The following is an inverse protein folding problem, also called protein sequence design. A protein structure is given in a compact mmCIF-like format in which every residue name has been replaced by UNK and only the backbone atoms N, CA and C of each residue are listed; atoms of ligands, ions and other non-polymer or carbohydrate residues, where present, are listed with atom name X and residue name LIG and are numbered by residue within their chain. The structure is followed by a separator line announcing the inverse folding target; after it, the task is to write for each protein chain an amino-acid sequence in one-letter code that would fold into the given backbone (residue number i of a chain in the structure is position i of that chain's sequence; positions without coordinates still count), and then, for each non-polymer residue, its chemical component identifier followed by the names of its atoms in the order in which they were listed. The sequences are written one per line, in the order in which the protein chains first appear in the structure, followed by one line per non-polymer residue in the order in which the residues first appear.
data_IF_456899036876
#
_entry.id   IF_456899036876
#
_cell.length_a   1.000
_cell.length_b   1.000
_cell.length_c   1.000
_cell.angle_alpha   90.00
_cell.angle_beta   90.00
_cell.angle_gamma   90.00
#
_symmetry.space_group_name_H-M   'P 1'
#
loop_
_entity.id
_entity.type
_entity.pdbx_description
1 polymer ?
#
# COMPACT_ATOMS: atom_id res chain seq x y z
N UNK A 1 -12.53 -30.23 6.61
CA UNK A 1 -12.77 -31.04 7.07
C UNK A 1 -11.33 -31.35 7.75
N UNK A 2 -11.85 -31.49 9.56
CA UNK A 2 -11.16 -31.25 10.39
C UNK A 2 -10.98 -32.79 10.79
N UNK A 3 -9.37 -33.82 10.69
CA UNK A 3 -9.26 -34.74 11.09
C UNK A 3 -8.38 -35.00 12.80
N UNK A 4 -9.35 -35.36 13.32
CA UNK A 4 -9.12 -35.87 15.23
C UNK A 4 -8.09 -36.11 15.18
N UNK A 5 -7.39 -35.79 16.08
CA UNK A 5 -5.98 -35.91 16.37
C UNK A 5 -5.71 -36.39 17.74
N UNK A 6 -4.60 -37.33 18.36
CA UNK A 6 -4.37 -37.75 19.84
C UNK A 6 -4.36 -36.76 20.58
N UNK A 7 -4.45 -37.07 21.46
CA UNK A 7 -4.92 -35.82 22.82
C UNK A 7 -3.33 -34.68 23.08
N UNK A 8 -3.09 -34.23 22.18
CA UNK A 8 -1.75 -33.27 22.49
C UNK A 8 -2.30 -31.78 22.84
N UNK A 9 -1.07 -30.72 22.87
CA UNK A 9 -1.39 -29.60 23.68
C UNK A 9 -1.71 -28.67 22.95
N UNK A 10 -2.90 -27.82 23.28
CA UNK A 10 -3.46 -26.93 22.25
C UNK A 10 -2.46 -25.99 22.57
N UNK A 11 -2.22 -25.21 21.19
CA UNK A 11 -1.47 -24.23 21.06
C UNK A 11 -1.68 -22.41 21.41
N UNK A 12 -2.87 -22.44 22.16
CA UNK A 12 -3.73 -21.29 22.52
C UNK A 12 -3.74 -21.73 23.88
N UNK A 13 -4.55 -22.28 24.26
CA UNK A 13 -4.27 -22.41 25.90
C UNK A 13 -3.25 -23.64 26.88
N UNK A 14 -2.70 -23.93 25.82
CA UNK A 14 -1.63 -25.04 26.60
C UNK A 14 -1.96 -26.37 27.26
N UNK A 15 -3.05 -26.53 27.35
CA UNK A 15 -3.57 -28.02 27.77
C UNK A 15 -4.10 -28.82 26.90
N UNK A 16 -3.49 -29.91 27.67
CA UNK A 16 -3.39 -31.46 26.96
C UNK A 16 -5.01 -31.88 26.72
N UNK A 17 -5.17 -31.68 25.43
CA UNK A 17 -6.63 -32.39 25.16
C UNK A 17 -6.91 -32.81 23.72
N UNK A 18 -8.13 -33.05 23.60
CA UNK A 18 -8.20 -33.60 22.19
C UNK A 18 -8.15 -32.07 21.55
N UNK A 19 -7.24 -32.03 20.27
CA UNK A 19 -6.85 -30.92 19.40
C UNK A 19 -7.60 -31.78 18.22
N UNK A 20 -7.17 -30.95 17.10
CA UNK A 20 -7.42 -30.52 16.10
C UNK A 20 -6.45 -29.91 14.96
N UNK A 21 -5.50 -30.47 14.09
CA UNK A 21 -4.27 -29.60 13.21
C UNK A 21 -5.30 -29.24 12.30
N UNK A 22 -5.04 -27.31 12.16
CA UNK A 22 -5.13 -26.47 11.27
C UNK A 22 -4.09 -26.65 10.02
N UNK A 23 -4.39 -27.35 8.95
CA UNK A 23 -3.64 -27.33 7.59
C UNK A 23 -3.03 -26.36 7.15
N UNK A 24 -3.55 -25.05 7.29
CA UNK A 24 -3.04 -23.87 6.98
C UNK A 24 -2.18 -23.54 7.76
N UNK A 25 -1.75 -23.40 9.51
CA UNK A 25 -0.28 -23.12 10.01
C UNK A 25 0.13 -24.07 10.84
N UNK A 26 -0.28 -25.24 10.39
CA UNK A 26 0.32 -26.63 10.97
C UNK A 26 -0.19 -26.49 12.79
N UNK A 27 -1.16 -26.00 12.94
CA UNK A 27 -0.61 -25.66 14.95
C UNK A 27 -1.90 -26.54 15.20
N UNK A 28 -1.65 -27.14 16.53
CA UNK A 28 -3.42 -28.28 16.93
C UNK A 28 -3.64 -26.99 17.95
N UNK A 29 -4.91 -27.31 18.07
CA UNK A 29 -6.20 -26.66 18.30
C UNK A 29 -6.83 -26.89 18.95
N UNK A 30 -7.68 -26.92 20.40
CA UNK A 30 -8.59 -27.54 21.10
C UNK A 30 -9.98 -26.90 19.89
N UNK A 31 -11.12 -27.75 19.92
CA UNK A 31 -12.36 -27.07 19.09
C UNK A 31 -12.54 -25.71 19.61
N UNK A 32 -12.69 -25.38 20.74
CA UNK A 32 -12.81 -23.72 20.82
C UNK A 32 -12.03 -22.41 20.17
N UNK A 33 -10.63 -23.16 20.43
CA UNK A 33 -9.44 -21.91 19.84
C UNK A 33 -9.07 -22.23 18.34
N UNK A 34 -10.19 -23.41 17.64
CA UNK A 34 -9.99 -23.84 16.31
C UNK A 34 -11.07 -22.95 15.55
N UNK A 35 -12.39 -22.93 16.46
CA UNK A 35 -13.61 -22.15 15.96
C UNK A 35 -12.62 -20.41 16.32
N UNK A 36 -12.20 -20.18 17.49
CA UNK A 36 -12.05 -18.90 17.18
C UNK A 36 -11.02 -18.45 16.31
N UNK A 37 -9.53 -19.53 15.71
CA UNK A 37 -8.66 -18.99 15.18
C UNK A 37 -8.92 -18.86 13.60
N UNK A 38 -10.21 -20.17 13.03
CA UNK A 38 -11.21 -19.66 12.03
C UNK A 38 -12.08 -18.82 11.69
N UNK A 39 -12.67 -17.86 13.01
CA UNK A 39 -13.34 -16.82 12.89
C UNK A 39 -12.38 -15.30 12.22
N UNK A 40 -11.13 -15.49 12.94
CA UNK A 40 -10.02 -14.35 12.37
C UNK A 40 -10.00 -14.60 11.03
N UNK A 41 -9.68 -15.54 10.68
CA UNK A 41 -9.55 -15.88 9.32
C UNK A 41 -10.78 -15.47 8.33
N UNK A 42 -12.04 -15.82 8.99
CA UNK A 42 -12.61 -15.47 8.55
C UNK A 42 -13.49 -13.40 8.18
N UNK A 43 -13.13 -13.08 9.27
CA UNK A 43 -12.63 -11.79 9.63
C UNK A 43 -12.13 -10.96 8.47
N UNK A 44 -10.77 -11.34 8.27
CA UNK A 44 -9.78 -11.22 7.42
C UNK A 44 -10.28 -11.25 6.08
N UNK A 45 -11.32 -12.62 5.51
CA UNK A 45 -11.60 -12.42 4.58
C UNK A 45 -12.69 -11.48 3.85
N UNK A 46 -13.39 -11.49 5.25
CA UNK A 46 -14.33 -9.96 5.05
C UNK A 46 -14.00 -8.91 4.33
N UNK A 47 -12.42 -8.34 5.20
CA UNK A 47 -11.99 -7.21 4.50
C UNK A 47 -11.35 -7.13 3.28
N UNK A 48 -10.70 -8.78 2.87
CA UNK A 48 -10.29 -8.53 1.27
C UNK A 48 -11.60 -8.47 0.62
N UNK A 49 -12.24 -8.76 0.78
CA UNK A 49 -14.05 -8.82 0.31
C UNK A 49 -14.42 -7.56 0.12
N UNK A 50 -14.47 -6.45 0.83
CA UNK A 50 -14.45 -5.00 1.11
C UNK A 50 -13.48 -4.21 -0.01
N UNK A 51 -12.41 -4.61 0.28
CA UNK A 51 -11.36 -4.03 -0.57
C UNK A 51 -11.71 -4.74 -2.24
N UNK A 52 -11.93 -5.70 -2.32
CA UNK A 52 -12.02 -6.06 -3.38
C UNK A 52 -13.57 -5.50 -4.35
N UNK A 53 -14.09 -5.31 -3.28
CA UNK A 53 -15.70 -4.35 -3.96
C UNK A 53 -15.42 -3.22 -4.16
N UNK A 54 -14.65 -2.26 -3.29
CA UNK A 54 -14.14 -0.72 -3.47
C UNK A 54 -13.45 -0.60 -4.78
N UNK A 55 -12.75 -1.39 -5.19
CA UNK A 55 -11.82 -1.65 -6.38
C UNK A 55 -12.84 -1.99 -7.54
N UNK A 56 -13.56 -2.78 -7.56
CA UNK A 56 -14.45 -3.49 -8.37
C UNK A 56 -15.41 -1.89 -8.79
N UNK A 57 -15.70 -1.27 -7.90
CA UNK A 57 -16.73 0.13 -7.95
C UNK A 57 -15.45 1.44 -9.01
N UNK A 58 -14.07 1.34 -8.55
CA UNK A 58 -13.54 2.36 -9.06
C UNK A 58 -13.23 1.67 -10.70
N UNK A 59 -12.91 0.35 -11.28
CA UNK A 59 -12.93 0.01 -12.22
C UNK A 59 -14.46 0.58 -12.93
N UNK A 60 -15.29 0.11 -12.75
CA UNK A 60 -16.81 0.54 -13.22
C UNK A 60 -17.33 2.05 -13.43
N UNK A 61 -16.77 3.07 -12.44
CA UNK A 61 -16.28 4.50 -13.04
C UNK A 61 -15.85 4.92 -13.90
N UNK A 62 -14.35 4.10 -14.57
CA UNK A 62 -13.40 4.25 -15.05
C UNK A 62 -13.65 3.65 -17.01
N UNK A 63 -15.03 3.42 -16.79
CA UNK A 63 -15.59 2.47 -17.69
C UNK A 63 -16.23 3.31 -19.13
N UNK A 64 -15.89 4.83 -18.76
CA UNK A 64 -16.42 5.64 -20.07
C UNK A 64 -15.39 5.58 -20.88
N UNK A 65 -14.36 4.93 -21.19
CA UNK A 65 -13.45 5.18 -22.20
C UNK A 65 -13.03 3.42 -22.79
N UNK A 66 -13.72 3.10 -23.81
CA UNK A 66 -13.31 1.45 -24.69
C UNK A 66 -12.18 1.15 -24.54
N UNK A 67 -11.46 0.86 -23.54
CA UNK A 67 -9.73 0.29 -23.53
C UNK A 67 -10.31 -1.10 -23.40
N UNK A 68 -9.56 -2.24 -24.22
CA UNK A 68 -9.48 -3.42 -24.35
C UNK A 68 -9.27 -3.97 -23.05
N UNK A 69 -7.91 -3.41 -22.42
CA UNK A 69 -7.46 -3.82 -20.83
C UNK A 69 -8.43 -4.14 -19.76
N UNK A 70 -9.16 -2.77 -20.09
CA UNK A 70 -10.15 -2.34 -18.88
C UNK A 70 -10.79 -4.14 -18.40
N UNK A 71 -11.25 -4.38 -20.01
CA UNK A 71 -11.84 -6.01 -19.74
C UNK A 71 -11.38 -6.92 -19.30
N UNK A 72 -10.16 -6.91 -20.01
CA UNK A 72 -8.58 -7.92 -19.31
C UNK A 72 -9.41 -7.55 -17.85
N UNK A 73 -9.00 -6.55 -17.12
CA UNK A 73 -8.89 -6.78 -15.49
C UNK A 73 -10.37 -7.08 -15.02
N UNK A 74 -11.48 -6.69 -15.14
CA UNK A 74 -12.74 -6.89 -14.94
C UNK A 74 -12.81 -8.58 -15.05
N UNK A 75 -12.26 -9.40 -16.27
CA UNK A 75 -12.42 -10.64 -16.15
C UNK A 75 -11.22 -11.49 -15.05
N UNK A 76 -10.09 -10.69 -14.40
CA UNK A 76 -9.79 -11.18 -13.61
C UNK A 76 -9.92 -11.33 -12.13
N UNK A 77 -10.74 -9.93 -12.14
CA UNK A 77 -11.66 -9.38 -10.65
C UNK A 77 -12.92 -10.74 -10.69
N UNK A 78 -13.38 -10.78 -11.80
CA UNK A 78 -14.72 -11.90 -11.89
C UNK A 78 -14.04 -13.16 -11.20
N UNK A 79 -12.89 -13.99 -11.87
CA UNK A 79 -12.48 -14.72 -11.43
C UNK A 79 -11.63 -14.94 -10.05
N UNK A 80 -11.47 -13.60 -9.36
CA UNK A 80 -11.11 -13.61 -8.07
C UNK A 80 -12.34 -13.48 -7.36
N UNK A 81 -13.45 -13.23 -7.81
CA UNK A 81 -14.77 -12.86 -6.84
C UNK A 81 -14.69 -14.37 -6.98
N UNK A 82 -15.12 -15.18 -7.91
CA UNK A 82 -15.19 -16.82 -7.61
C UNK A 82 -14.85 -17.41 -7.02
N UNK A 83 -13.42 -17.55 -6.54
CA UNK A 83 -12.31 -18.30 -5.76
C UNK A 83 -13.02 -17.61 -4.30
N UNK A 84 -13.25 -16.25 -4.06
CA UNK A 84 -13.82 -15.70 -3.05
C UNK A 84 -14.88 -16.53 -2.24
N UNK A 85 -15.76 -16.81 -3.48
CA UNK A 85 -16.73 -17.11 -3.32
C UNK A 85 -16.60 -18.81 -3.16
N UNK A 86 -16.01 -19.54 -3.60
CA UNK A 86 -15.69 -21.05 -3.10
C UNK A 86 -15.19 -21.40 -1.67
N UNK A 87 -14.30 -20.43 -1.42
CA UNK A 87 -13.58 -20.47 -0.05
C UNK A 87 -14.77 -20.42 1.25
N UNK A 88 -15.78 -19.43 0.68
CA UNK A 88 -16.85 -19.38 1.75
C UNK A 88 -17.60 -20.38 1.90
N UNK A 89 -18.06 -21.07 0.17
CA UNK A 89 -18.76 -22.33 0.18
C UNK A 89 -18.20 -23.42 0.97
N UNK A 90 -17.05 -23.20 0.78
CA UNK A 90 -16.64 -25.14 1.64
C UNK A 90 -15.65 -24.39 2.75
N UNK A 91 -16.16 -23.69 3.45
CA UNK A 91 -16.02 -23.00 5.22
C UNK A 91 -14.19 -23.29 5.11
N UNK A 92 -13.26 -22.94 4.28
CA UNK A 92 -12.21 -23.53 3.82
C UNK A 92 -11.14 -21.77 4.56
N UNK A 93 -11.54 -21.61 5.34
CA UNK A 93 -10.52 -20.10 5.97
C UNK A 93 -9.19 -21.05 6.79
N UNK A 94 -8.27 -20.29 5.51
CA UNK A 94 -7.31 -20.69 6.26
C UNK A 94 -5.64 -19.60 5.96
N UNK A 95 -4.80 -19.42 6.59
CA UNK A 95 -3.72 -18.20 6.06
C UNK A 95 -3.20 -18.61 4.63
N UNK A 96 -3.22 -19.97 4.02
CA UNK A 96 -2.72 -20.35 2.30
C UNK A 96 -3.43 -19.38 1.62
N UNK A 97 -5.04 -19.86 1.78
CA UNK A 97 -5.97 -19.03 1.15
C UNK A 97 -6.28 -17.74 0.94
N UNK A 98 -6.21 -16.91 2.33
CA UNK A 98 -6.15 -15.48 2.24
C UNK A 98 -5.02 -14.94 1.92
N UNK A 99 -3.64 -15.42 1.70
CA UNK A 99 -2.00 -14.90 1.23
C UNK A 99 -2.25 -15.02 -0.18
N UNK A 100 -2.83 -16.02 -0.79
CA UNK A 100 -3.61 -16.20 -2.20
C UNK A 100 -4.36 -15.32 -2.67
N UNK A 101 -5.23 -15.11 -2.11
CA UNK A 101 -6.50 -13.97 -2.40
C UNK A 101 -5.60 -12.47 -2.07
N UNK A 102 -5.12 -12.46 -1.41
CA UNK A 102 -4.12 -11.08 -1.24
C UNK A 102 -3.33 -10.90 -2.36
N UNK A 103 -2.67 -11.58 -2.54
CA UNK A 103 -1.28 -11.35 -3.76
C UNK A 103 -1.96 -11.43 -4.65
N UNK A 104 -3.07 -12.10 -5.11
CA UNK A 104 -4.09 -11.72 -6.47
C UNK A 104 -4.52 -10.50 -6.53
N UNK A 105 -5.13 -10.14 -5.55
CA UNK A 105 -5.74 -8.92 -5.15
C UNK A 105 -4.64 -7.59 -5.67
N UNK A 106 -3.60 -7.76 -5.02
CA UNK A 106 -2.32 -6.80 -5.27
C UNK A 106 -2.15 -6.89 -6.63
N UNK A 107 -1.85 -8.09 -7.27
CA UNK A 107 -1.27 -8.36 -8.97
C UNK A 107 -2.22 -7.53 -9.50
N UNK A 108 -3.97 -8.07 -9.39
CA UNK A 108 -4.91 -6.88 -10.17
C UNK A 108 -4.75 -5.05 -9.74
N UNK A 109 -4.27 -5.34 -9.23
CA UNK A 109 -4.25 -3.43 -8.77
C UNK A 109 -3.40 -2.86 -9.07
N UNK A 110 -2.04 -4.20 -9.10
CA UNK A 110 -0.59 -3.79 -9.54
C UNK A 110 -0.67 -3.68 -11.24
N UNK A 111 -1.65 -4.23 -11.72
CA UNK A 111 -1.77 -4.15 -13.22
C UNK A 111 -2.66 -2.95 -13.86
N UNK A 112 -3.59 -3.02 -13.60
CA UNK A 112 -5.18 -2.15 -12.72
C UNK A 112 -3.78 -0.75 -13.02
N UNK A 113 -3.34 -0.27 -11.95
CA UNK A 113 -2.07 0.50 -11.67
C UNK A 113 -1.03 0.52 -12.33
N UNK A 114 -1.32 -0.50 -13.26
CA UNK A 114 0.41 -0.84 -14.05
C UNK A 114 0.35 -1.33 -15.45
N UNK A 115 -0.95 -0.65 -16.64
CA UNK A 115 -0.90 -1.05 -17.78
C UNK A 115 0.50 -1.53 -18.66
N UNK A 116 0.80 -2.25 -18.86
CA UNK A 116 2.26 -2.27 -19.26
C UNK A 116 1.86 -3.15 -21.02
N UNK A 117 0.63 -2.84 -21.46
CA UNK A 117 0.54 -3.21 -22.80
C UNK A 117 -0.15 -2.25 -23.27
N UNK A 118 -0.20 -0.55 -22.96
CA UNK A 118 -0.22 0.11 -23.89
C UNK A 118 0.93 1.08 -23.92
N UNK A 119 1.37 1.12 -24.97
CA UNK A 119 2.25 2.08 -25.65
C UNK A 119 1.36 3.13 -26.14
N UNK A 120 1.54 4.51 -26.07
CA UNK A 120 1.08 5.91 -26.17
C UNK A 120 -1.21 5.87 -26.01
N UNK A 121 -0.75 6.94 -25.63
CA UNK A 121 -2.09 8.14 -24.84
C UNK A 121 -2.66 8.11 -24.05
N UNK A 122 -2.14 8.74 -22.90
CA UNK A 122 -2.76 9.35 -21.75
C UNK A 122 -2.93 7.90 -20.45
N UNK A 123 -2.33 7.29 -19.77
CA UNK A 123 -2.33 6.10 -19.11
C UNK A 123 -2.66 6.87 -17.45
N UNK A 124 -3.37 6.53 -16.71
CA UNK A 124 -3.26 6.89 -15.45
C UNK A 124 -2.55 6.92 -14.67
N UNK A 125 -1.44 6.26 -14.79
CA UNK A 125 -0.30 4.97 -14.48
C UNK A 125 0.86 6.10 -13.85
N UNK A 126 0.56 7.62 -13.88
CA UNK A 126 1.82 8.46 -13.52
C UNK A 126 1.43 8.35 -11.91
N UNK A 127 0.31 8.08 -11.24
CA UNK A 127 -0.17 9.19 -9.89
C UNK A 127 0.05 7.85 -8.92
N UNK A 128 -0.14 6.25 -9.11
CA UNK A 128 -0.34 5.79 -7.97
C UNK A 128 0.83 4.59 -8.06
N UNK A 129 1.84 4.72 -8.65
CA UNK A 129 3.11 3.41 -8.49
C UNK A 129 3.91 4.16 -8.35
N UNK A 130 4.33 5.83 -8.12
CA UNK A 130 5.14 6.77 -7.32
C UNK A 130 5.11 6.53 -6.18
N UNK A 131 4.44 6.22 -5.35
CA UNK A 131 3.92 6.16 -3.80
C UNK A 131 4.25 5.59 -2.96
N UNK A 132 3.98 3.94 -3.28
CA UNK A 132 3.70 2.58 -2.17
C UNK A 132 4.65 1.59 -1.86
N UNK A 133 5.34 0.90 -3.28
CA UNK A 133 6.11 -0.31 -3.03
C UNK A 133 7.25 -0.59 -4.16
N UNK A 134 8.31 0.54 -4.21
CA UNK A 134 9.52 0.29 -3.39
C UNK A 134 10.75 1.33 -3.43
N UNK A 135 11.45 0.96 -2.62
CA UNK A 135 12.46 1.85 -2.47
C UNK A 135 13.63 1.81 -3.42
N UNK A 136 13.49 2.35 -4.77
CA UNK A 136 14.99 3.33 -5.34
C UNK A 136 14.25 3.74 -6.65
N UNK A 137 13.33 4.46 -7.08
CA UNK A 137 13.09 5.49 -7.97
C UNK A 137 12.76 6.84 -7.47
N UNK A 138 13.31 7.71 -6.48
CA UNK A 138 13.68 9.09 -6.67
C UNK A 138 15.09 9.27 -6.15
N UNK A 139 15.80 9.44 -7.15
CA UNK A 139 17.46 8.85 -6.97
C UNK A 139 17.99 10.19 -6.69
N UNK A 140 17.97 10.21 -4.90
CA UNK A 140 18.39 11.56 -4.08
C UNK A 140 17.91 12.44 -3.27
N UNK A 141 16.76 12.04 -3.34
CA UNK A 141 15.85 13.30 -2.53
C UNK A 141 15.62 12.72 -1.03
N UNK A 142 16.84 13.22 -0.17
CA UNK A 142 16.50 13.01 1.08
C UNK A 142 16.52 11.69 2.19
N UNK A 143 17.30 10.61 1.16
CA UNK A 143 17.40 9.02 1.95
C UNK A 143 18.94 9.32 2.58
N UNK A 144 19.55 10.31 2.50
CA UNK A 144 20.70 10.37 3.40
C UNK A 144 20.67 10.28 4.94
N UNK A 145 19.72 9.90 5.35
CA UNK A 145 19.11 10.22 7.22
C UNK A 145 18.46 11.61 7.21
N UNK A 146 18.38 11.89 8.50
CA UNK A 146 18.29 13.38 9.27
C UNK A 146 19.36 14.01 9.13
N UNK A 147 19.00 15.21 8.88
CA UNK A 147 20.03 15.99 8.50
C UNK A 147 20.17 17.57 7.76
N UNK A 148 21.18 17.91 7.97
CA UNK A 148 21.17 19.84 7.21
C UNK A 148 20.97 19.92 5.83
N UNK A 149 22.22 18.27 5.78
CA UNK A 149 22.63 18.58 3.97
C UNK A 149 21.35 18.39 3.04
N UNK A 150 21.94 19.04 1.68
CA UNK A 150 20.99 19.21 0.84
C UNK A 150 20.45 17.71 -0.07
N UNK A 151 20.72 16.70 0.44
CA UNK A 151 20.38 15.68 -0.15
C UNK A 151 19.72 14.32 1.33
N UNK A 152 19.34 15.47 2.28
CA UNK A 152 19.09 15.26 3.72
C UNK A 152 17.87 15.96 4.05
N UNK A 153 16.87 15.36 5.24
CA UNK A 153 15.64 16.52 5.37
C UNK A 153 15.33 15.92 6.91
N UNK A 154 14.84 16.83 7.59
CA UNK A 154 14.44 16.83 9.07
C UNK A 154 13.53 16.93 9.62
N UNK A 155 12.69 16.23 9.59
CA UNK A 155 11.14 16.18 10.15
C UNK A 155 10.31 16.66 8.99
N UNK A 156 10.34 16.77 7.86
CA UNK A 156 9.39 17.52 6.83
C UNK A 156 8.17 16.85 6.82
N UNK A 157 7.10 18.12 7.16
CA UNK A 157 5.82 17.82 6.88
C UNK A 157 4.81 18.44 5.89
N UNK A 158 5.37 19.30 4.72
CA UNK A 158 4.69 19.59 3.46
C UNK A 158 5.53 19.10 2.17
N UNK A 159 4.81 18.45 1.52
CA UNK A 159 4.97 18.40 0.14
C UNK A 159 4.08 18.99 -0.81
N UNK A 160 4.57 19.54 -2.08
CA UNK A 160 3.80 19.85 -3.41
C UNK A 160 4.79 19.61 -4.34
N UNK A 161 4.01 18.80 -5.25
CA UNK A 161 5.13 18.87 -6.71
C UNK A 161 4.32 19.23 -8.20
N UNK A 162 4.84 20.26 -8.88
CA UNK A 162 4.43 20.97 -9.75
C UNK A 162 4.33 20.14 -11.36
N UNK A 163 3.84 20.67 -12.30
CA UNK A 163 3.39 20.06 -13.43
C UNK A 163 5.16 19.54 -14.18
N UNK A 164 6.27 20.22 -13.94
CA UNK A 164 7.20 19.81 -14.34
C UNK A 164 8.10 18.36 -13.42
N UNK A 165 7.07 18.05 -12.33
CA UNK A 165 7.75 17.09 -11.23
C UNK A 165 8.82 17.77 -10.65
N UNK A 166 9.04 18.70 -10.12
CA UNK A 166 9.96 19.32 -9.15
C UNK A 166 9.05 19.52 -7.70
N UNK A 167 9.91 18.90 -6.36
CA UNK A 167 9.24 18.52 -5.26
C UNK A 167 9.62 19.72 -4.62
N UNK A 168 8.57 20.29 -3.87
CA UNK A 168 9.13 20.77 -3.02
C UNK A 168 8.48 20.70 -1.71
N UNK A 169 9.42 20.61 -0.40
CA UNK A 169 9.61 20.36 0.71
C UNK A 169 9.70 21.29 1.38
N UNK A 170 8.50 21.23 2.57
CA UNK A 170 8.44 22.29 3.68
C UNK A 170 9.60 21.09 4.82
N UNK A 171 10.85 21.89 4.87
CA UNK A 171 12.12 20.75 5.71
C UNK A 171 11.82 21.25 7.17
N UNK A 172 10.66 21.10 8.43
CA UNK A 172 10.47 21.54 9.25
C UNK A 172 11.30 22.26 9.83
N UNK A 173 12.32 20.95 10.47
CA UNK A 173 12.75 21.18 11.93
C UNK A 173 14.38 22.23 11.06
N UNK A 174 14.49 22.10 10.24
CA UNK A 174 16.00 22.74 9.25
C UNK A 174 15.37 24.31 9.08
N UNK A 175 13.76 24.51 8.66
CA UNK A 175 13.69 26.09 9.01
C UNK A 175 13.65 26.39 7.55
N UNK A 176 13.59 25.40 6.11
CA UNK A 176 13.47 25.54 5.19
C UNK A 176 12.48 24.84 3.84
N UNK A 177 12.39 25.61 3.14
CA UNK A 177 11.85 25.46 1.76
C UNK A 177 12.76 25.07 0.89
N UNK A 178 12.78 23.34 0.31
CA UNK A 178 13.87 22.67 -0.54
C UNK A 178 13.15 22.34 -2.23
N UNK A 179 13.62 22.75 -3.11
CA UNK A 179 12.97 22.38 -4.53
C UNK A 179 14.15 21.39 -4.97
N UNK A 180 13.61 20.35 -5.11
CA UNK A 180 14.37 18.87 -5.68
C UNK A 180 13.51 19.15 -7.21
N UNK A 181 14.49 19.05 -8.22
CA UNK A 181 14.27 18.91 -9.78
C UNK A 181 14.06 17.94 -9.91
N UNK A 182 13.36 17.16 -11.09
CA UNK A 182 13.34 15.64 -11.53
C UNK A 182 14.53 15.31 -11.91
N UNK A 183 15.20 14.23 -11.37
CA UNK A 183 16.36 13.07 -11.38
C UNK A 183 17.43 14.39 -10.62
N UNK A 184 17.46 15.19 -10.02
CA UNK A 184 18.60 15.30 -9.50
C UNK A 184 18.95 15.00 -8.06
N UNK A 185 20.10 14.72 -7.10
CA UNK A 185 20.85 13.76 -6.07
C UNK A 185 20.45 14.79 -4.93
N UNK A 186 20.17 16.12 -5.01
CA UNK A 186 20.60 17.28 -4.26
C UNK A 186 19.31 18.19 -4.16
N UNK A 187 18.77 19.23 -3.76
CA UNK A 187 17.93 19.73 -3.59
C UNK A 187 18.26 21.49 -3.34
N UNK A 188 17.43 22.45 -3.73
CA UNK A 188 17.99 23.96 -3.69
C UNK A 188 16.99 24.35 -3.19
N UNK A 189 17.56 25.13 -2.04
CA UNK A 189 16.67 26.10 -0.99
C UNK A 189 16.34 26.92 -2.04
N UNK A 190 15.18 27.24 -1.87
CA UNK A 190 14.26 28.38 -2.26
C UNK A 190 13.79 29.38 -1.34
N UNK A 191 13.75 28.94 -0.30
CA UNK A 191 13.07 29.71 1.14
C UNK A 191 13.76 29.36 2.12
N UNK A 192 14.03 30.14 3.24
CA UNK A 192 14.87 29.84 4.43
C UNK A 192 16.26 29.23 4.58
N UNK A 193 16.06 28.55 5.46
CA UNK A 193 17.65 27.82 5.15
C UNK A 193 18.78 28.67 6.13
N UNK A 194 18.51 29.97 6.74
CA UNK A 194 19.53 30.32 7.44
C UNK A 194 18.59 30.74 9.14
N UNK A 195 18.11 29.51 9.47
CA UNK A 195 17.91 29.48 10.97
C UNK A 195 16.31 29.77 11.33
N UNK A 196 15.95 29.05 12.08
CA UNK A 196 14.45 30.00 12.73
C UNK A 196 14.72 31.37 12.72
N UNK A 197 13.21 31.76 12.20
CA UNK A 197 13.23 33.59 12.40
C UNK A 197 12.23 33.99 11.18
N UNK A 198 12.27 35.35 11.70
CA UNK A 198 11.11 35.67 10.85
C UNK A 198 11.92 37.13 9.84
N UNK A 199 13.01 36.94 9.51
CA UNK A 199 14.14 38.08 8.62
C UNK A 199 13.80 37.09 7.13
N UNK A 200 13.92 37.82 6.21
CA UNK A 200 13.56 37.70 4.83
C UNK A 200 13.85 36.57 4.32
N UNK A 201 14.88 36.42 4.59
CA UNK A 201 15.62 34.90 4.65
C UNK A 201 15.72 33.68 5.22
N UNK A 202 14.62 34.26 6.43
CA UNK A 202 14.56 32.90 7.33
C UNK A 202 12.97 32.51 7.45
N UNK A 203 12.55 31.35 7.70
CA UNK A 203 11.45 30.61 8.15
C UNK A 203 11.32 30.04 9.57
N UNK A 204 9.94 29.92 9.92
CA UNK A 204 9.94 29.09 11.23
C UNK A 204 8.86 28.42 10.79
N UNK A 205 9.38 26.74 11.44
CA UNK A 205 9.18 25.76 11.10
C UNK A 205 8.04 25.43 9.98
N UNK A 206 8.62 25.81 8.66
CA UNK A 206 7.19 25.56 7.81
C UNK A 206 6.74 24.32 7.61
N UNK A 207 5.31 24.18 7.65
CA UNK A 207 4.39 22.73 7.28
C UNK A 207 4.01 22.74 6.46
N UNK A 208 3.84 23.92 5.71
CA UNK A 208 2.81 23.77 4.51
C UNK A 208 3.66 24.29 3.32
N UNK A 209 3.62 23.73 2.20
CA UNK A 209 4.06 24.73 0.79
C UNK A 209 2.57 24.43 -0.05
N UNK A 210 2.42 25.65 -0.24
CA UNK A 210 1.69 25.70 -2.18
C UNK A 210 2.22 26.74 -2.81
N UNK A 211 2.04 26.27 -4.03
CA UNK A 211 2.97 27.08 -5.46
C UNK A 211 1.41 27.67 -6.75
N UNK A 212 1.35 28.95 -6.36
CA UNK A 212 0.29 29.38 -7.12
C UNK A 212 1.10 28.89 -8.63
N UNK A 213 -0.33 28.07 -9.70
CA UNK A 213 0.11 27.95 -10.95
C UNK A 213 -0.43 29.58 -11.59
N UNK A 214 -0.03 30.03 -12.30
CA UNK A 214 -0.47 31.18 -13.10
C UNK A 214 -0.46 30.42 -14.53
#
# INVERSE_FOLDING_TARGET
MAIASNKTQCFTCNIYKITYLCKGCLKEFCLPHLNEHQQMFNDELNHITNEYNAFKQTINEQKQNPQTFINDIEKKLNDLSEQIKQIHKENDFNEINLNYLRNRLREITREFNNPTHISIQQNPQSFINEIFEKPNVITGTGRNGKGQELNQLSFPYGIFVDEKKNIFIADYANHRIIEWKYNTKKGKIIAGGNGQGNRIDQLNEPKVVIIDQQ
#
